data_IF_827336983741
#
_entry.id   IF_827336983741
#
_cell.length_a   1.000
_cell.length_b   1.000
_cell.length_c   1.000
_cell.angle_alpha   90.00
_cell.angle_beta   90.00
_cell.angle_gamma   90.00
#
_symmetry.space_group_name_H-M   'P 1'
#
loop_
_entity.id
_entity.type
_entity.pdbx_description
1 polymer ?
#
# COMPACT_ATOMS: atom_id res chain seq x y z
N UNK A 1 5.10 0.85 -6.37
CA UNK A 1 4.82 -0.36 -7.49
C UNK A 1 6.08 -0.82 -7.71
N UNK A 2 6.37 -2.23 -7.44
CA UNK A 2 7.23 -3.01 -8.18
C UNK A 2 7.50 -2.67 -9.73
N UNK A 3 8.38 -2.97 -10.33
CA UNK A 3 9.09 -2.75 -11.78
C UNK A 3 8.40 -3.83 -12.77
N UNK A 4 8.51 -4.95 -11.75
CA UNK A 4 7.98 -6.36 -12.27
C UNK A 4 6.30 -6.42 -12.59
N UNK A 5 6.11 -5.67 -11.49
CA UNK A 5 4.40 -5.41 -11.64
C UNK A 5 3.80 -4.42 -13.05
N UNK A 6 4.21 -3.59 -12.86
CA UNK A 6 4.24 -2.68 -14.14
C UNK A 6 4.53 -3.59 -15.54
N UNK A 7 5.78 -4.50 -15.72
CA UNK A 7 6.05 -4.96 -16.82
C UNK A 7 5.02 -5.80 -17.03
N UNK A 8 4.04 -6.83 -15.98
CA UNK A 8 3.57 -7.66 -15.88
C UNK A 8 1.97 -6.72 -16.90
N UNK A 9 1.39 -6.01 -16.03
CA UNK A 9 0.33 -5.08 -16.50
C UNK A 9 0.82 -4.57 -17.72
N UNK A 10 1.67 -4.00 -18.37
CA UNK A 10 2.20 -3.56 -19.97
C UNK A 10 1.21 -4.72 -20.64
N UNK A 11 1.90 -5.55 -20.37
CA UNK A 11 2.12 -6.90 -21.56
C UNK A 11 1.01 -7.26 -21.52
N UNK A 12 0.47 -7.71 -20.18
CA UNK A 12 -1.02 -8.24 -20.46
C UNK A 12 -2.05 -6.93 -21.10
N UNK A 13 -1.94 -5.52 -21.26
CA UNK A 13 -2.79 -4.34 -21.44
C UNK A 13 -2.29 -4.41 -23.44
N UNK A 14 -1.17 -5.21 -23.61
CA UNK A 14 -0.60 -5.00 -25.01
C UNK A 14 -1.88 -6.26 -25.89
N UNK A 15 -1.70 -7.51 -25.45
CA UNK A 15 -2.63 -8.35 -25.73
C UNK A 15 -4.34 -8.43 -25.70
N UNK A 16 -4.76 -7.61 -24.31
CA UNK A 16 -5.60 -7.37 -24.42
C UNK A 16 -6.29 -6.48 -25.52
N UNK A 17 -5.59 -5.32 -25.94
CA UNK A 17 -5.57 -4.10 -26.88
C UNK A 17 -5.63 -5.30 -28.33
N UNK A 18 -4.86 -6.14 -28.83
CA UNK A 18 -4.65 -7.14 -29.61
C UNK A 18 -6.09 -8.01 -29.79
N UNK A 19 -6.09 -8.43 -29.39
CA UNK A 19 -7.63 -9.53 -29.08
C UNK A 19 -8.93 -8.61 -29.13
N UNK A 20 -8.86 -7.21 -28.56
CA UNK A 20 -10.14 -6.37 -29.02
C UNK A 20 -10.30 -6.24 -30.49
N UNK A 21 -8.93 -5.71 -30.40
CA UNK A 21 -8.89 -4.86 -32.10
C UNK A 21 -9.53 -6.03 -33.31
N UNK A 22 -8.89 -7.36 -32.72
CA UNK A 22 -9.26 -8.54 -33.87
C UNK A 22 -10.76 -8.92 -33.19
N UNK A 23 -11.29 -8.77 -32.11
CA UNK A 23 -12.85 -8.54 -32.07
C UNK A 23 -13.55 -7.67 -33.07
N UNK A 24 -13.27 -6.67 -32.61
CA UNK A 24 -13.82 -5.71 -33.73
C UNK A 24 -13.50 -5.98 -35.25
N UNK A 25 -12.74 -6.48 -35.68
CA UNK A 25 -12.51 -6.67 -37.38
C UNK A 25 -12.83 -8.09 -37.47
N UNK A 26 -13.36 -9.27 -36.37
CA UNK A 26 -14.25 -10.34 -36.39
C UNK A 26 -15.74 -9.81 -36.82
N UNK A 27 -16.58 -9.27 -35.76
CA UNK A 27 -17.58 -8.48 -35.76
C UNK A 27 -18.00 -7.95 -36.93
N UNK A 28 -17.00 -7.11 -37.63
CA UNK A 28 -17.19 -6.61 -39.16
C UNK A 28 -17.18 -7.07 -40.17
N UNK A 29 -16.42 -8.35 -40.21
CA UNK A 29 -16.51 -9.34 -41.13
C UNK A 29 -17.68 -10.49 -41.01
N UNK A 30 -18.46 -10.65 -39.91
CA UNK A 30 -19.90 -11.04 -39.50
C UNK A 30 -20.87 -10.56 -40.15
N UNK A 31 -20.92 -9.17 -39.84
CA UNK A 31 -21.72 -8.29 -40.44
C UNK A 31 -21.77 -8.12 -41.83
N UNK A 32 -20.53 -7.93 -42.26
CA UNK A 32 -20.87 -8.32 -43.85
C UNK A 32 -20.78 -9.19 -44.77
N UNK A 33 -20.66 -10.36 -44.13
CA UNK A 33 -20.83 -11.80 -44.41
C UNK A 33 -22.55 -12.28 -44.65
N UNK A 34 -23.12 -11.67 -43.18
CA UNK A 34 -24.17 -11.77 -43.53
C UNK A 34 -25.13 -10.95 -44.02
N UNK A 35 -25.13 -9.65 -44.69
CA UNK A 35 -25.48 -8.72 -45.61
C UNK A 35 -25.21 -9.63 -46.93
N UNK A 36 -24.28 -10.04 -46.86
CA UNK A 36 -23.76 -10.75 -48.58
C UNK A 36 -24.69 -12.22 -48.82
N UNK A 37 -24.90 -12.88 -47.50
CA UNK A 37 -25.98 -14.12 -47.68
C UNK A 37 -27.43 -13.73 -47.77
N UNK A 38 -27.94 -13.24 -47.02
CA UNK A 38 -28.58 -12.46 -46.56
C UNK A 38 -29.61 -12.06 -48.76
N UNK A 39 -28.32 -10.86 -48.84
CA UNK A 39 -28.57 -10.79 -50.43
C UNK A 39 -28.52 -12.16 -51.87
N UNK A 40 -27.73 -13.10 -50.98
CA UNK A 40 -27.65 -14.39 -52.27
C UNK A 40 -28.77 -15.46 -51.67
N UNK A 41 -29.49 -15.02 -50.41
CA UNK A 41 -30.97 -15.63 -49.85
C UNK A 41 -31.90 -15.08 -50.90
N UNK A 42 -32.07 -13.74 -51.00
CA UNK A 42 -33.10 -13.02 -51.64
C UNK A 42 -33.01 -13.30 -53.09
N UNK A 43 -31.70 -13.68 -53.92
CA UNK A 43 -31.56 -14.14 -55.20
C UNK A 43 -32.08 -15.44 -55.46
N UNK A 44 -32.05 -16.27 -53.91
CA UNK A 44 -32.01 -17.87 -54.41
C UNK A 44 -33.81 -18.00 -54.38
N UNK A 45 -34.36 -16.91 -53.54
CA UNK A 45 -35.90 -16.92 -53.42
C UNK A 45 -36.46 -16.22 -54.86
N UNK A 46 -35.67 -15.50 -55.56
CA UNK A 46 -36.08 -14.66 -56.68
C UNK A 46 -35.98 -15.53 -58.12
N UNK A 47 -35.37 -16.68 -57.67
CA UNK A 47 -34.90 -17.35 -58.87
C UNK A 47 -35.70 -18.36 -59.83
N UNK A 48 -37.32 -17.98 -59.35
CA UNK A 48 -38.38 -18.41 -60.61
C UNK A 48 -38.83 -17.31 -61.22
N UNK A 49 -38.06 -15.63 -61.38
CA UNK A 49 -37.93 -14.99 -62.64
C UNK A 49 -37.11 -14.38 -63.37
N UNK A 50 -35.83 -14.03 -62.69
CA UNK A 50 -35.23 -13.06 -64.25
C UNK A 50 -33.30 -12.64 -63.46
N UNK A 51 -32.28 -14.03 -62.39
CA UNK A 51 -31.52 -13.85 -62.26
C UNK A 51 -30.44 -14.28 -62.36
N UNK A 52 -29.32 -13.76 -63.41
CA UNK A 52 -28.62 -14.42 -63.96
C UNK A 52 -27.43 -15.39 -62.82
N UNK A 53 -26.92 -16.76 -63.54
CA UNK A 53 -26.34 -17.48 -62.77
C UNK A 53 -24.70 -16.81 -61.89
N UNK A 54 -24.44 -16.72 -63.14
CA UNK A 54 -23.20 -15.44 -62.79
C UNK A 54 -23.46 -14.47 -61.62
N UNK A 55 -24.22 -13.93 -61.46
CA UNK A 55 -24.62 -13.35 -59.99
C UNK A 55 -24.33 -13.89 -58.75
N UNK A 56 -24.78 -15.25 -58.52
CA UNK A 56 -25.63 -15.90 -58.17
C UNK A 56 -24.49 -16.72 -57.49
N UNK A 57 -22.76 -17.35 -58.51
CA UNK A 57 -21.79 -17.58 -58.44
C UNK A 57 -21.16 -16.83 -57.66
N UNK A 58 -20.96 -15.26 -58.39
CA UNK A 58 -20.38 -14.43 -57.36
C UNK A 58 -20.28 -13.66 -55.79
N UNK A 59 -21.94 -13.66 -55.59
CA UNK A 59 -22.45 -13.90 -54.29
C UNK A 59 -21.83 -15.03 -53.54
N UNK A 60 -21.96 -16.18 -53.67
CA UNK A 60 -21.54 -17.47 -52.80
C UNK A 60 -20.10 -17.16 -52.95
N UNK A 61 -19.18 -17.01 -54.22
CA UNK A 61 -17.38 -17.04 -54.09
C UNK A 61 -17.01 -16.18 -52.67
N UNK A 62 -18.45 -14.36 -53.09
CA UNK A 62 -17.94 -13.67 -51.75
C UNK A 62 -18.17 -14.33 -50.19
N UNK A 63 -18.98 -15.25 -50.17
CA UNK A 63 -19.24 -15.58 -48.53
C UNK A 63 -17.99 -16.62 -48.23
N UNK A 64 -17.92 -17.07 -49.51
CA UNK A 64 -16.84 -18.05 -49.13
C UNK A 64 -14.96 -17.07 -48.67
N UNK A 65 -15.20 -16.45 -49.60
CA UNK A 65 -14.35 -15.45 -49.20
C UNK A 65 -14.20 -14.81 -48.03
N UNK A 66 -15.40 -14.43 -47.27
CA UNK A 66 -15.49 -14.23 -45.92
C UNK A 66 -15.63 -14.64 -44.99
N UNK A 67 -15.74 -16.03 -45.31
CA UNK A 67 -15.89 -17.25 -44.00
C UNK A 67 -14.29 -17.79 -44.32
N UNK A 68 -13.60 -17.38 -44.95
CA UNK A 68 -12.10 -17.83 -44.97
C UNK A 68 -11.34 -16.73 -44.35
N UNK A 69 -11.84 -15.70 -44.35
CA UNK A 69 -11.21 -14.15 -43.92
C UNK A 69 -11.63 -14.18 -41.87
N UNK A 70 -12.81 -15.30 -41.57
CA UNK A 70 -13.43 -15.24 -40.34
C UNK A 70 -12.64 -16.54 -39.61
N UNK A 71 -12.27 -17.42 -40.75
CA UNK A 71 -11.57 -18.91 -39.81
C UNK A 71 -10.05 -17.99 -39.29
N UNK A 72 -9.56 -17.24 -40.31
CA UNK A 72 -8.46 -16.92 -40.56
C UNK A 72 -7.86 -15.81 -38.90
N UNK A 73 -9.12 -14.96 -38.93
CA UNK A 73 -9.25 -14.12 -37.62
C UNK A 73 -9.57 -14.59 -36.54
N UNK A 74 -10.08 -16.23 -36.22
CA UNK A 74 -10.81 -16.65 -35.10
C UNK A 74 -9.63 -17.77 -34.73
N UNK A 75 -8.75 -18.18 -35.95
CA UNK A 75 -7.31 -18.92 -35.34
C UNK A 75 -6.10 -17.69 -34.95
N UNK A 76 -6.66 -16.48 -35.61
CA UNK A 76 -5.33 -15.32 -34.96
C UNK A 76 -5.61 -14.92 -33.52
N UNK A 77 -6.96 -14.88 -33.01
CA UNK A 77 -7.48 -14.77 -31.63
C UNK A 77 -6.74 -15.82 -30.72
N UNK A 78 -7.08 -17.18 -31.09
CA UNK A 78 -6.55 -18.21 -30.58
C UNK A 78 -4.82 -18.10 -29.80
N UNK A 79 -4.35 -18.05 -31.00
CA UNK A 79 -2.78 -17.96 -30.91
C UNK A 79 -2.47 -16.98 -29.92
N UNK A 80 -2.99 -15.80 -30.08
CA UNK A 80 -2.66 -14.48 -29.27
C UNK A 80 -3.26 -14.75 -27.99
N UNK A 81 -4.78 -15.34 -28.15
CA UNK A 81 -4.90 -15.84 -26.47
C UNK A 81 -3.37 -16.84 -25.50
N UNK A 82 -3.35 -17.67 -26.44
CA UNK A 82 -2.12 -19.11 -26.05
C UNK A 82 -0.73 -17.90 -25.80
N UNK A 83 -0.50 -17.27 -26.86
CA UNK A 83 1.18 -16.57 -26.90
C UNK A 83 0.73 -15.22 -25.81
N UNK A 84 -0.31 -14.59 -25.16
CA UNK A 84 -0.37 -14.19 -23.69
C UNK A 84 -0.45 -15.06 -22.99
N UNK A 85 -0.98 -16.04 -22.78
CA UNK A 85 -0.94 -17.18 -21.49
C UNK A 85 0.57 -17.75 -21.18
N UNK A 86 0.91 -18.21 -22.51
CA UNK A 86 2.75 -18.54 -22.24
C UNK A 86 3.69 -17.10 -21.55
N UNK A 87 3.09 -15.89 -22.42
CA UNK A 87 4.26 -14.72 -21.91
C UNK A 87 4.05 -13.94 -20.27
N UNK A 88 2.80 -13.86 -20.13
CA UNK A 88 2.32 -13.93 -18.77
C UNK A 88 2.83 -15.17 -18.03
N UNK A 89 2.52 -16.23 -17.88
CA UNK A 89 3.15 -17.19 -17.31
C UNK A 89 5.13 -17.38 -17.18
N UNK A 90 5.34 -16.96 -17.82
CA UNK A 90 6.99 -16.70 -18.34
C UNK A 90 7.10 -16.00 -17.40
N UNK A 91 6.86 -14.17 -17.11
CA UNK A 91 6.81 -13.56 -16.36
C UNK A 91 6.25 -13.54 -14.57
N UNK A 92 5.52 -14.07 -14.75
CA UNK A 92 4.93 -14.88 -13.39
C UNK A 92 6.09 -14.84 -12.35
N UNK A 93 7.27 -15.66 -12.69
CA UNK A 93 8.22 -15.89 -11.71
C UNK A 93 8.99 -14.39 -11.23
N UNK A 94 9.16 -13.94 -11.92
CA UNK A 94 9.96 -12.48 -11.97
C UNK A 94 8.79 -11.09 -10.85
N UNK A 95 7.81 -11.67 -11.16
CA UNK A 95 6.57 -10.83 -10.32
C UNK A 95 6.83 -11.24 -8.86
N UNK A 96 6.79 -12.87 -8.83
CA UNK A 96 6.63 -13.39 -7.22
C UNK A 96 7.81 -12.74 -6.26
N UNK A 97 9.09 -13.11 -7.21
CA UNK A 97 10.33 -12.72 -6.78
C UNK A 97 10.41 -10.96 -6.41
N UNK A 98 9.78 -10.12 -7.75
CA UNK A 98 9.65 -8.93 -7.00
C UNK A 98 9.08 -8.47 -5.89
N UNK A 99 7.28 -9.40 -5.85
CA UNK A 99 6.50 -8.74 -4.54
C UNK A 99 7.35 -9.74 -3.61
N UNK A 100 7.99 -10.87 -3.23
CA UNK A 100 8.93 -11.62 -2.02
C UNK A 100 9.78 -10.40 -1.70
N UNK A 101 10.57 -9.43 -2.36
CA UNK A 101 11.53 -8.94 -1.93
C UNK A 101 11.06 -7.49 -1.37
N UNK A 102 9.91 -6.76 -2.00
CA UNK A 102 9.21 -5.89 -1.34
C UNK A 102 8.35 -5.90 -0.24
N UNK A 103 8.00 -7.47 -0.09
CA UNK A 103 7.43 -7.52 1.20
C UNK A 103 8.41 -7.58 2.29
N UNK A 104 9.76 -8.50 2.08
CA UNK A 104 10.53 -8.58 2.72
C UNK A 104 11.41 -7.61 2.94
N UNK A 105 11.56 -6.69 2.48
CA UNK A 105 12.60 -4.91 2.56
C UNK A 105 11.33 -4.10 4.15
N UNK A 106 9.80 -4.76 3.28
CA UNK A 106 8.94 -4.08 5.07
C UNK A 106 8.87 -5.04 5.80
N UNK A 107 9.15 -6.13 5.99
CA UNK A 107 9.49 -7.11 7.16
C UNK A 107 10.29 -6.59 7.69
N UNK A 108 11.89 -6.29 6.79
CA UNK A 108 12.82 -5.63 7.54
C UNK A 108 12.76 -4.32 8.54
N UNK A 109 12.03 -3.45 7.75
CA UNK A 109 11.90 -2.02 8.22
C UNK A 109 10.93 -1.94 9.80
N UNK A 110 9.81 -3.18 9.38
CA UNK A 110 8.78 -3.38 10.54
C UNK A 110 9.66 -3.73 11.69
N UNK A 111 10.75 -5.07 11.30
CA UNK A 111 11.57 -5.62 12.68
C UNK A 111 12.06 -4.42 13.42
N UNK A 112 12.82 -3.85 12.59
CA UNK A 112 13.78 -2.59 13.01
C UNK A 112 12.95 -1.40 13.80
N UNK A 113 11.67 -1.32 13.05
CA UNK A 113 10.70 -0.49 13.82
C UNK A 113 10.00 -0.95 15.54
N UNK A 114 9.84 -2.27 15.19
CA UNK A 114 9.51 -3.13 16.46
C UNK A 114 11.10 -3.15 17.42
N UNK A 115 12.22 -3.11 16.73
CA UNK A 115 13.50 -3.58 18.20
C UNK A 115 13.41 -1.93 18.56
N UNK A 116 13.31 -0.65 17.64
CA UNK A 116 13.00 0.67 18.27
C UNK A 116 12.32 0.94 19.25
N UNK A 117 11.07 0.84 18.76
CA UNK A 117 9.46 0.54 20.14
C UNK A 117 10.15 -0.04 21.50
N UNK A 118 10.44 -1.44 21.33
CA UNK A 118 10.90 -2.08 22.84
C UNK A 118 12.16 -1.25 23.17
N UNK A 119 12.90 -1.00 22.61
CA UNK A 119 13.92 0.62 23.22
C UNK A 119 13.71 1.31 23.90
N UNK A 120 12.77 2.13 23.14
CA UNK A 120 11.86 3.34 23.69
C UNK A 120 11.12 2.64 24.98
N UNK A 121 10.28 1.61 24.81
CA UNK A 121 9.42 1.00 26.08
C UNK A 121 10.41 0.81 27.17
N UNK A 122 11.71 0.45 26.78
CA UNK A 122 12.60 0.32 28.13
C UNK A 122 12.98 1.65 28.58
N UNK A 123 13.19 2.71 27.88
CA UNK A 123 13.78 3.98 28.09
C UNK A 123 12.53 4.79 28.80
N UNK A 124 10.96 4.84 28.37
CA UNK A 124 10.05 5.41 29.23
C UNK A 124 10.22 4.31 30.59
N UNK A 125 10.22 3.26 30.89
CA UNK A 125 10.15 2.46 32.25
C UNK A 125 11.40 3.17 32.98
N UNK A 126 12.22 3.41 32.59
CA UNK A 126 13.46 4.10 33.74
C UNK A 126 13.17 5.40 33.51
N UNK A 127 12.36 6.20 32.89
CA UNK A 127 12.03 7.75 33.55
C UNK A 127 11.16 7.21 34.37
N UNK A 128 10.20 6.40 34.24
CA UNK A 128 9.53 5.78 35.32
C UNK A 128 9.65 5.74 36.74
N UNK A 129 10.80 4.80 36.72
CA UNK A 129 11.54 4.59 37.46
C UNK A 129 12.98 5.88 38.38
N UNK A 130 13.17 6.58 37.31
CA UNK A 130 13.79 7.74 37.89
C UNK A 130 12.78 8.48 38.73
N UNK A 131 11.70 9.13 37.80
CA UNK A 131 10.99 9.74 39.27
C UNK A 131 10.27 9.36 40.46
N UNK A 132 9.73 7.90 40.44
CA UNK A 132 9.46 6.87 41.55
C UNK A 132 11.06 7.37 43.10
N UNK A 133 12.11 7.28 41.88
CA UNK A 133 13.19 7.87 43.06
C UNK A 133 13.37 8.91 43.42
N UNK A 134 13.02 9.91 42.61
CA UNK A 134 12.55 11.64 42.67
C UNK A 134 11.83 11.82 44.10
N UNK A 135 10.68 10.91 43.98
CA UNK A 135 9.46 10.80 45.03
C UNK A 135 10.00 10.09 46.29
N UNK A 136 11.15 9.39 46.43
CA UNK A 136 11.21 8.68 47.96
C UNK A 136 11.85 9.87 48.27
N UNK A 137 13.16 10.26 47.14
CA UNK A 137 13.92 11.26 48.12
C UNK A 137 12.94 12.77 48.59
N UNK A 138 11.73 12.83 47.67
CA UNK A 138 11.42 14.08 48.49
C UNK A 138 10.42 14.10 49.98
N UNK A 139 9.84 12.57 49.63
CA UNK A 139 9.42 12.00 51.02
C UNK A 139 10.11 11.79 52.10
N UNK A 140 11.81 11.34 52.23
CA UNK A 140 12.69 11.42 52.53
C UNK A 140 13.02 12.27 53.31
N UNK A 141 13.21 13.73 52.58
CA UNK A 141 13.52 15.19 53.14
C UNK A 141 12.50 15.29 53.37
N UNK A 142 11.44 15.61 53.40
CA UNK A 142 9.46 16.05 54.22
C UNK A 142 10.06 15.01 55.62
N UNK A 143 10.13 14.31 55.75
CA UNK A 143 10.56 13.37 56.93
C UNK A 143 11.34 13.70 57.98
N UNK A 144 12.74 14.23 57.35
CA UNK A 144 13.58 14.84 57.98
C UNK A 144 13.40 15.97 58.28
N UNK A 145 12.79 16.86 57.70
CA UNK A 145 12.28 18.19 57.75
C UNK A 145 11.35 18.14 58.96
N UNK A 146 10.24 17.42 59.05
CA UNK A 146 9.28 16.87 60.22
C UNK A 146 9.96 17.06 61.20
N UNK A 147 10.82 15.62 61.53
CA UNK A 147 11.52 15.30 62.61
C UNK A 147 12.31 16.61 63.04
N UNK A 148 12.85 17.48 62.32
CA UNK A 148 13.74 18.72 62.97
C UNK A 148 12.65 19.41 63.30
N UNK A 149 11.53 19.62 62.63
CA UNK A 149 10.67 21.21 63.39
C UNK A 149 10.36 20.74 64.54
N UNK A 150 9.69 19.48 64.46
CA UNK A 150 9.03 18.84 66.38
C UNK A 150 10.22 19.04 67.21
N UNK A 151 11.29 19.03 66.96
CA UNK A 151 12.17 19.29 68.17
C UNK A 151 12.09 20.74 68.52
N UNK A 152 12.32 21.74 67.46
CA UNK A 152 12.45 22.75 67.95
C UNK A 152 10.86 23.44 67.91
N UNK A 153 10.13 22.55 67.83
CA UNK A 153 8.39 23.48 67.99
C UNK A 153 8.20 24.35 66.70
N UNK A 154 8.60 24.40 65.60
CA UNK A 154 8.38 24.94 64.90
C UNK A 154 7.19 24.59 63.42
N UNK A 155 6.43 25.54 63.23
CA UNK A 155 4.86 25.29 62.84
C UNK A 155 4.73 25.67 61.09
N UNK A 156 5.90 25.86 60.55
CA UNK A 156 5.82 26.53 59.31
C UNK A 156 4.99 25.66 58.46
N UNK A 157 4.41 26.07 57.29
CA UNK A 157 3.98 24.83 56.50
C UNK A 157 5.01 24.46 55.69
N UNK A 158 5.62 23.24 55.25
CA UNK A 158 6.56 23.26 54.08
C UNK A 158 5.79 22.84 52.98
N UNK A 159 6.24 23.52 51.75
CA UNK A 159 5.69 23.47 50.40
C UNK A 159 5.65 21.64 50.01
N UNK A 160 4.45 21.17 49.68
CA UNK A 160 4.61 20.01 49.23
C UNK A 160 4.92 20.10 47.99
N UNK A 161 5.95 18.76 47.40
CA UNK A 161 5.93 18.04 46.62
C UNK A 161 4.88 17.92 46.09
N UNK A 162 4.54 18.82 44.79
CA UNK A 162 3.60 18.44 43.99
C UNK A 162 3.95 16.66 43.03
N UNK A 163 3.70 16.11 43.28
CA UNK A 163 3.96 14.61 42.59
C UNK A 163 3.31 14.79 41.24
N UNK A 164 3.70 13.97 40.45
CA UNK A 164 3.53 13.50 38.89
C UNK A 164 2.52 12.03 39.13
N UNK A 165 1.45 12.20 38.73
CA UNK A 165 0.28 11.37 38.43
C UNK A 165 1.33 10.32 37.38
N UNK A 166 1.15 8.97 37.85
CA UNK A 166 1.98 8.46 36.57
C UNK A 166 0.64 7.89 35.83
N UNK A 167 -0.57 8.18 36.00
CA UNK A 167 -1.54 7.77 35.12
C UNK A 167 -1.54 8.50 34.05
N UNK A 168 -1.15 9.98 34.54
CA UNK A 168 -0.92 11.15 33.07
C UNK A 168 0.06 10.73 32.05
N UNK A 169 0.81 10.32 32.73
CA UNK A 169 2.19 9.34 31.81
C UNK A 169 2.07 8.33 30.62
N UNK A 170 1.03 7.42 31.24
CA UNK A 170 0.21 6.22 30.41
C UNK A 170 -0.28 6.25 29.62
N UNK A 171 0.06 5.65 28.53
CA UNK A 171 -0.55 5.43 26.70
C UNK A 171 -1.75 4.18 27.04
N UNK A 172 -3.01 4.43 26.91
CA UNK A 172 -3.68 3.52 26.97
C UNK A 172 -4.01 2.34 25.69
N UNK A 173 -3.84 1.08 26.15
CA UNK A 173 -4.07 0.12 24.66
C UNK A 173 -5.19 0.73 23.40
N UNK A 174 -5.96 1.51 23.59
CA UNK A 174 -6.93 1.92 22.97
C UNK A 174 -6.42 2.54 21.92
N UNK A 175 -5.74 3.99 22.86
CA UNK A 175 -5.02 4.80 22.01
C UNK A 175 -3.99 4.30 21.30
N UNK A 176 -3.21 3.62 21.68
CA UNK A 176 -2.00 2.91 20.52
C UNK A 176 -3.13 2.19 19.38
N UNK A 177 -4.02 0.94 19.78
CA UNK A 177 -4.61 0.67 18.60
C UNK A 177 -5.15 0.95 17.67
N UNK A 178 -6.08 2.55 17.99
CA UNK A 178 -6.50 3.56 17.33
C UNK A 178 -5.26 3.84 16.45
N UNK A 179 -4.41 4.11 16.95
CA UNK A 179 -3.13 5.49 16.03
C UNK A 179 -2.50 3.96 14.82
N UNK A 180 -2.44 2.71 15.36
CA UNK A 180 -2.08 1.58 14.52
C UNK A 180 -2.98 1.35 13.00
N UNK A 181 -4.28 1.59 13.74
CA UNK A 181 -5.43 1.19 12.53
C UNK A 181 -5.65 2.45 11.75
N UNK A 182 -5.60 3.72 12.43
CA UNK A 182 -6.18 5.10 11.73
C UNK A 182 -4.69 5.97 11.14
N UNK A 183 -3.81 5.40 11.62
CA UNK A 183 -2.07 6.17 11.03
C UNK A 183 -2.00 7.86 12.22
N UNK A 184 -3.35 8.09 12.69
CA UNK A 184 -3.14 9.38 13.19
C UNK A 184 -3.09 9.32 14.67
N UNK A 185 -2.41 10.44 14.87
CA UNK A 185 -1.82 10.71 16.42
C UNK A 185 -3.31 11.44 16.83
N UNK A 186 -2.95 11.31 18.85
CA UNK A 186 -4.15 11.53 19.83
C UNK A 186 -3.91 13.59 19.86
N UNK A 187 -4.92 13.97 19.69
CA UNK A 187 -4.84 15.30 19.38
C UNK A 187 -4.04 16.12 20.84
N UNK A 188 -3.81 15.36 21.97
CA UNK A 188 -2.80 15.88 23.26
C UNK A 188 -1.60 15.46 22.98
N UNK A 189 -1.31 14.17 21.73
CA UNK A 189 0.29 14.53 21.55
C UNK A 189 0.53 15.25 20.30
N UNK A 190 -0.42 15.88 19.34
CA UNK A 190 -0.29 16.99 18.78
C UNK A 190 -0.05 18.21 18.85
N UNK A 191 -0.80 18.39 20.67
CA UNK A 191 -0.68 19.77 21.30
C UNK A 191 0.77 19.92 21.92
N UNK A 192 1.57 18.68 21.86
CA UNK A 192 3.17 18.30 22.89
C UNK A 192 3.42 19.18 21.50
N UNK A 193 3.39 18.28 21.00
CA UNK A 193 4.61 18.20 19.17
C UNK A 193 4.37 19.95 18.84
N UNK A 194 3.17 20.21 18.45
CA UNK A 194 2.78 21.58 18.43
C UNK A 194 3.59 22.66 19.05
N UNK A 195 3.71 22.47 20.59
CA UNK A 195 4.55 23.34 21.31
C UNK A 195 5.85 23.12 21.36
N UNK A 196 6.87 22.03 20.55
CA UNK A 196 7.76 22.43 20.31
C UNK A 196 8.59 23.25 19.24
N UNK A 197 7.88 23.33 18.03
CA UNK A 197 8.62 24.20 17.34
C UNK A 197 8.34 25.56 17.73
N UNK A 198 8.03 25.95 18.86
CA UNK A 198 8.42 27.14 19.42
C UNK A 198 9.63 27.37 20.35
N UNK A 199 10.47 26.01 20.16
CA UNK A 199 11.37 25.93 21.68
C UNK A 199 12.60 25.47 20.83
N UNK A 200 12.53 25.84 19.78
CA UNK A 200 14.61 25.39 19.16
C UNK A 200 14.90 26.80 18.72
N UNK A 201 16.15 27.48 20.34
CA UNK A 201 17.17 28.00 18.84
C UNK A 201 17.79 27.16 19.00
N UNK A 202 18.61 27.09 18.01
CA UNK A 202 19.77 26.21 17.06
C UNK A 202 21.06 26.56 17.91
N UNK A 203 21.40 26.09 18.69
CA UNK A 203 23.17 25.54 18.59
C UNK A 203 24.08 24.78 18.42
N UNK A 204 24.67 24.54 18.24
CA UNK A 204 25.81 23.59 17.80
C UNK A 204 26.45 23.05 18.84
N UNK A 205 27.28 22.25 19.43
CA UNK A 205 28.50 21.43 19.94
C UNK A 205 27.70 21.29 21.53
N UNK A 206 28.22 19.95 21.70
CA UNK A 206 28.62 19.56 22.69
C UNK A 206 29.30 18.15 22.82
N UNK A 207 29.58 17.73 21.24
CA UNK A 207 30.76 16.62 21.19
C UNK A 207 31.81 16.86 21.70
N UNK A 208 33.09 16.07 22.51
CA UNK A 208 34.04 15.33 23.08
C UNK A 208 34.74 16.23 23.96
N UNK A 209 34.80 16.02 25.41
CA UNK A 209 35.77 15.67 26.01
C UNK A 209 36.57 14.41 26.64
N UNK A 210 37.13 13.87 26.49
CA UNK A 210 37.76 12.34 26.65
C UNK A 210 38.79 13.33 27.57
N UNK A 211 39.65 12.70 28.91
CA UNK A 211 40.40 12.91 29.26
C UNK A 211 40.96 14.05 29.79
N UNK A 212 40.78 14.39 31.08
CA UNK A 212 42.24 14.78 32.36
C UNK A 212 41.54 14.45 33.51
N UNK A 213 42.64 13.78 34.19
CA UNK A 213 42.76 13.86 35.57
C UNK A 213 41.55 13.66 36.93
N UNK A 214 41.78 12.75 37.66
CA UNK A 214 43.25 11.97 38.50
C UNK A 214 43.28 10.87 38.47
#
# INVERSE_FOLDING_TARGET
MYPELNQFLKIKKLYDKELTALEEQKEAIEKRRNVVQSVYMDMLDKRSAYVPLSKLTEAKEKIEELTNELRYIIEKMRNVEKEKKERLKELLPSLITGKDREIGAVNRHLQKKKRELMRSRAEYLYLIQQLHEMRLYADEVDETYRKAAREINERRPTPRFEGISVHTLSFSHHEIQSVYETGKLPAWVEEILGNEDQRVPNDKELSFKLLSKK
#
